data_IF_989603568016
#
_entry.id   IF_989603568016
#
_cell.length_a   1.000
_cell.length_b   1.000
_cell.length_c   1.000
_cell.angle_alpha   90.00
_cell.angle_beta   90.00
_cell.angle_gamma   90.00
#
_symmetry.space_group_name_H-M   'P 1'
#
loop_
_entity.id
_entity.type
_entity.pdbx_description
1 polymer ?
#
# COMPACT_ATOMS: atom_id res chain seq x y z
N UNK A 1 8.41 3.83 -5.28
CA UNK A 1 8.42 3.98 -3.68
C UNK A 1 6.60 3.91 -3.13
N UNK A 2 5.68 3.32 -3.12
CA UNK A 2 4.23 3.63 -2.86
C UNK A 2 4.13 3.62 -1.24
N UNK A 3 3.28 4.83 -0.62
CA UNK A 3 3.02 4.84 0.51
C UNK A 3 1.20 4.91 1.06
N UNK A 4 1.10 4.70 2.02
CA UNK A 4 -0.32 4.66 2.34
C UNK A 4 -0.17 4.76 4.38
N UNK A 5 -1.19 6.48 4.07
CA UNK A 5 -1.72 6.81 5.61
C UNK A 5 -3.42 6.10 5.92
N UNK A 6 -3.32 5.77 7.06
CA UNK A 6 -4.69 5.08 7.35
C UNK A 6 -5.05 5.54 8.75
N UNK A 7 -6.37 6.14 8.91
CA UNK A 7 -6.73 6.41 9.77
C UNK A 7 -8.18 4.58 10.12
N UNK A 8 -7.98 3.83 10.86
CA UNK A 8 -8.50 3.00 11.41
C UNK A 8 -9.88 3.19 12.90
N UNK A 9 -11.04 3.26 12.82
CA UNK A 9 -11.66 3.57 13.83
C UNK A 9 -11.48 4.07 14.98
N UNK A 10 -10.83 5.80 14.29
CA UNK A 10 -10.28 6.88 15.20
C UNK A 10 -11.12 7.98 14.63
N UNK A 11 -11.48 8.24 13.62
CA UNK A 11 -12.24 9.31 13.25
C UNK A 11 -13.92 9.70 13.27
N UNK A 12 -13.77 10.78 13.43
CA UNK A 12 -15.31 10.77 14.28
C UNK A 12 -16.53 10.66 13.58
N UNK A 13 -16.35 10.83 11.90
CA UNK A 13 -17.71 10.64 10.97
C UNK A 13 -17.07 9.56 10.15
N UNK A 14 -15.90 9.06 9.74
CA UNK A 14 -15.93 8.00 8.90
C UNK A 14 -14.61 6.74 9.87
N UNK A 15 -15.60 5.24 9.76
CA UNK A 15 -14.99 4.16 9.81
C UNK A 15 -13.60 3.68 9.10
N UNK A 16 -13.02 4.44 8.40
CA UNK A 16 -11.94 4.19 7.84
C UNK A 16 -11.57 5.49 6.90
N UNK A 17 -10.23 6.15 6.80
CA UNK A 17 -9.52 6.96 6.13
C UNK A 17 -8.40 6.45 5.40
N UNK A 18 -8.46 6.56 4.40
CA UNK A 18 -7.01 6.28 3.37
C UNK A 18 -6.30 7.21 2.41
N UNK A 19 -5.53 7.47 2.93
CA UNK A 19 -4.66 8.11 1.80
C UNK A 19 -3.07 7.40 1.12
N UNK A 20 -3.52 6.98 -0.39
CA UNK A 20 -2.17 5.89 -0.88
C UNK A 20 -1.68 6.77 -2.06
N UNK A 21 -0.27 6.68 -1.74
CA UNK A 21 0.39 6.79 -3.13
C UNK A 21 1.09 5.92 -3.77
N UNK A 22 0.74 5.96 -5.11
CA UNK A 22 1.36 4.42 -5.71
C UNK A 22 2.16 5.01 -6.62
N UNK A 23 3.51 5.00 -6.38
CA UNK A 23 4.66 4.98 -7.11
C UNK A 23 5.19 3.89 -8.36
N UNK A 24 5.02 4.33 -9.48
CA UNK A 24 5.41 3.13 -10.84
C UNK A 24 6.08 3.83 -12.13
N UNK A 25 6.58 2.98 -12.45
CA UNK A 25 6.78 3.73 -14.33
C UNK A 25 5.69 4.28 -15.09
N UNK A 26 5.66 5.24 -15.09
CA UNK A 26 4.71 5.93 -16.20
C UNK A 26 3.86 4.79 -17.33
N UNK A 27 5.35 4.37 -18.15
CA UNK A 27 5.24 3.82 -19.27
C UNK A 27 4.17 2.06 -18.99
N UNK A 28 4.48 1.59 -17.51
CA UNK A 28 3.38 0.41 -16.94
C UNK A 28 1.91 1.09 -17.53
N UNK A 29 1.16 0.61 -18.47
CA UNK A 29 -0.04 0.92 -19.13
C UNK A 29 -1.36 0.07 -17.62
N UNK A 30 -2.05 1.15 -17.06
CA UNK A 30 -2.88 1.03 -16.22
C UNK A 30 -4.13 1.35 -16.60
N UNK A 31 -5.83 0.62 -16.51
CA UNK A 31 -7.07 1.51 -16.46
C UNK A 31 -7.27 2.75 -15.12
N UNK A 32 -7.60 3.47 -14.93
CA UNK A 32 -8.02 4.48 -14.01
C UNK A 32 -9.26 4.10 -13.25
N UNK A 33 -9.20 4.45 -11.98
CA UNK A 33 -10.62 4.48 -10.99
C UNK A 33 -11.71 4.12 -11.70
N UNK A 34 -12.36 2.77 -11.60
CA UNK A 34 -13.84 2.87 -12.15
C UNK A 34 -14.71 1.55 -11.84
N UNK A 35 -15.79 1.12 -12.35
CA UNK A 35 -16.16 -0.27 -11.82
C UNK A 35 -15.75 -1.27 -13.19
N UNK A 36 -15.13 -2.28 -12.54
CA UNK A 36 -14.80 -3.26 -13.63
C UNK A 36 -15.73 -4.09 -14.27
N UNK A 37 -15.30 -4.56 -15.13
CA UNK A 37 -16.44 -5.44 -15.93
C UNK A 37 -17.32 -6.42 -14.61
N UNK A 38 -18.76 -6.58 -15.14
CA UNK A 38 -19.45 -7.25 -13.77
C UNK A 38 -19.74 -6.14 -12.58
N UNK A 39 -18.66 -5.17 -12.49
CA UNK A 39 -19.47 -4.14 -11.99
C UNK A 39 -19.10 -4.68 -10.04
N UNK A 40 -18.61 -5.46 -10.02
CA UNK A 40 -18.67 -5.58 -8.28
C UNK A 40 -17.32 -5.26 -7.86
N UNK A 41 -16.69 -4.87 -8.48
CA UNK A 41 -14.70 -4.13 -8.79
C UNK A 41 -14.90 -3.23 -8.96
N UNK A 42 -14.41 -2.32 -7.17
CA UNK A 42 -14.04 -0.82 -8.05
C UNK A 42 -12.46 -0.20 -7.83
N UNK A 43 -11.96 -0.01 -8.64
CA UNK A 43 -10.72 0.04 -8.39
C UNK A 43 -9.86 0.22 -9.75
N UNK A 44 -8.55 0.96 -9.59
CA UNK A 44 -7.57 1.02 -11.06
C UNK A 44 -6.91 -0.14 -11.46
N UNK A 45 -7.00 -0.78 -12.62
CA UNK A 45 -6.34 -1.73 -13.05
C UNK A 45 -5.04 -1.84 -13.64
N UNK A 46 -4.19 -2.79 -13.07
CA UNK A 46 -2.79 -2.92 -14.00
C UNK A 46 -3.14 -3.93 -15.24
N UNK A 47 -2.69 -3.15 -16.49
CA UNK A 47 -3.22 -3.88 -18.16
C UNK A 47 -2.04 -4.76 -17.87
N UNK A 48 -1.00 -4.33 -17.31
CA UNK A 48 0.16 -5.79 -17.20
C UNK A 48 -0.18 -6.87 -16.87
N UNK A 49 -0.72 -6.85 -15.72
CA UNK A 49 -0.80 -7.80 -14.68
C UNK A 49 -1.65 -8.18 -14.11
N UNK A 50 -2.94 -7.60 -14.77
CA UNK A 50 -4.22 -7.85 -14.36
C UNK A 50 -4.70 -7.31 -13.21
N UNK A 51 -4.21 -7.22 -12.34
CA UNK A 51 -4.56 -7.03 -10.84
C UNK A 51 -4.92 -5.49 -10.26
N UNK A 52 -5.02 -5.26 -8.85
CA UNK A 52 -5.11 -4.16 -8.69
C UNK A 52 -4.12 -3.72 -7.24
N UNK A 53 -4.23 -2.62 -7.34
CA UNK A 53 -3.15 -2.17 -6.21
C UNK A 53 -4.11 -1.47 -4.72
N UNK A 54 -5.20 -1.44 -4.94
CA UNK A 54 -6.43 -0.34 -4.40
C UNK A 54 -7.64 -0.57 -5.31
N UNK A 55 -8.82 -1.47 -4.02
CA UNK A 55 -9.69 -1.61 -4.65
C UNK A 55 -10.84 -1.61 -3.76
N UNK A 56 -11.87 -1.67 -4.30
CA UNK A 56 -13.35 -1.71 -3.24
C UNK A 56 -14.52 -2.54 -3.72
N UNK A 57 -15.30 -3.40 -2.90
CA UNK A 57 -16.30 -4.10 -3.23
C UNK A 57 -17.74 -3.49 -3.15
N UNK A 58 -18.98 -3.74 -3.54
CA UNK A 58 -20.42 -3.06 -2.95
C UNK A 58 -21.12 -3.41 -1.60
N UNK A 59 -20.56 -4.13 -1.48
CA UNK A 59 -20.54 -5.06 0.05
C UNK A 59 -19.28 -4.28 1.36
N UNK A 60 -18.73 -3.20 0.58
CA UNK A 60 -18.20 -2.64 1.84
C UNK A 60 -16.84 -3.25 2.05
N UNK A 61 -16.61 -4.23 1.31
CA UNK A 61 -14.57 -4.51 1.06
C UNK A 61 -13.58 -3.93 0.78
N UNK A 62 -12.87 -3.75 1.34
CA UNK A 62 -11.64 -3.13 0.88
C UNK A 62 -10.21 -3.66 0.99
N UNK A 63 -9.08 -3.53 0.14
CA UNK A 63 -8.06 -3.62 0.14
C UNK A 63 -6.73 -3.08 -0.67
N UNK A 64 -5.83 -2.93 -0.25
CA UNK A 64 -4.55 -2.51 -0.83
C UNK A 64 -3.65 -3.20 -0.39
N UNK A 65 -2.65 -2.86 -1.45
CA UNK A 65 -0.95 -3.72 -1.47
C UNK A 65 -0.10 -2.66 -1.46
N UNK A 66 0.97 -2.84 -1.22
CA UNK A 66 1.98 -2.24 -1.37
C UNK A 66 3.34 -3.55 -1.27
N UNK A 67 3.80 -2.79 -2.79
CA UNK A 67 5.37 -4.11 -2.41
C UNK A 67 6.32 -3.98 -1.11
N UNK A 68 6.76 -4.88 -0.81
CA UNK A 68 7.99 -4.92 0.68
C UNK A 68 9.29 -4.71 -0.46
N UNK A 69 10.59 -4.31 0.22
CA UNK A 69 11.69 -3.93 -0.08
C UNK A 69 12.39 -5.36 0.30
N UNK A 70 13.05 -5.11 -0.92
CA UNK A 70 13.85 -6.01 -1.46
C UNK A 70 15.15 -5.78 -2.13
N UNK A 71 16.29 -6.09 -1.73
CA UNK A 71 17.44 -6.38 -2.68
C UNK A 71 17.12 -6.34 -4.58
N UNK A 72 16.94 -7.96 -3.99
CA UNK A 72 16.37 -8.76 -5.39
C UNK A 72 15.39 -9.19 -5.53
N UNK A 73 14.22 -8.90 -6.76
CA UNK A 73 13.03 -9.14 -7.24
C UNK A 73 13.12 -10.54 -8.07
N UNK A 74 12.53 -11.54 -7.16
CA UNK A 74 12.46 -12.85 -8.01
C UNK A 74 11.66 -13.12 -9.40
N UNK A 75 12.09 -13.41 -10.49
CA UNK A 75 11.46 -13.37 -12.16
C UNK A 75 10.92 -14.64 -11.92
N UNK A 76 9.62 -14.30 -12.52
CA UNK A 76 8.41 -15.41 -12.95
C UNK A 76 7.40 -15.65 -11.18
N UNK A 77 7.41 -14.87 -10.46
CA UNK A 77 6.30 -14.78 -9.27
C UNK A 77 5.04 -14.49 -9.46
N UNK A 78 4.39 -15.48 -9.19
CA UNK A 78 3.01 -14.72 -9.32
C UNK A 78 2.82 -12.94 -9.11
N UNK A 79 1.82 -12.63 -9.66
CA UNK A 79 1.29 -10.87 -9.33
C UNK A 79 0.68 -10.55 -8.17
N UNK A 80 1.04 -9.55 -7.10
CA UNK A 80 0.93 -9.34 -6.22
C UNK A 80 -0.57 -8.49 -6.17
N UNK A 81 -0.86 -8.25 -7.09
CA UNK A 81 -2.35 -7.23 -7.60
C UNK A 81 -3.33 -8.07 -7.88
N UNK A 82 -3.23 -9.65 -7.98
CA UNK A 82 -3.91 -10.85 -7.72
C UNK A 82 -5.07 -10.99 -6.58
N UNK A 83 -4.05 -10.53 -5.35
CA UNK A 83 -4.46 -11.29 -4.24
C UNK A 83 -5.54 -10.35 -3.71
N UNK A 84 -5.56 -8.69 -4.06
CA UNK A 84 -6.52 -7.97 -3.78
C UNK A 84 -8.24 -8.13 -5.01
N UNK A 85 -7.72 -8.79 -5.90
CA UNK A 85 -9.08 -9.55 -6.69
C UNK A 85 -9.53 -10.48 -6.09
N UNK A 86 -9.04 -11.71 -5.64
CA UNK A 86 -9.30 -12.66 -5.41
C UNK A 86 -10.08 -12.50 -3.90
N UNK A 87 -9.86 -11.68 -3.05
CA UNK A 87 -10.32 -11.46 -1.85
C UNK A 87 -11.77 -10.69 -2.15
N UNK A 88 -11.92 -9.66 -3.01
CA UNK A 88 -12.74 -8.91 -3.25
C UNK A 88 -14.03 -10.21 -3.83
N UNK A 89 -13.66 -11.33 -4.68
CA UNK A 89 -14.58 -12.09 -5.55
C UNK A 89 -14.58 -13.36 -4.37
N UNK A 90 -14.14 -13.09 -3.43
CA UNK A 90 -14.07 -14.32 -2.00
C UNK A 90 -15.25 -13.48 -1.54
N UNK A 91 -15.72 -14.47 -0.46
CA UNK A 91 -16.65 -14.41 0.25
C UNK A 91 -15.90 -14.61 1.86
N UNK A 92 -14.95 -14.56 2.01
CA UNK A 92 -14.32 -15.45 3.25
C UNK A 92 -13.96 -13.91 4.49
N UNK A 93 -13.70 -14.43 5.40
CA UNK A 93 -13.51 -13.07 6.63
C UNK A 93 -12.00 -12.98 5.96
N UNK A 94 -11.93 -11.60 6.27
CA UNK A 94 -10.39 -11.45 6.00
C UNK A 94 -9.14 -12.20 6.78
N UNK A 95 -9.67 -12.41 7.71
CA UNK A 95 -8.53 -13.46 8.62
C UNK A 95 -8.83 -14.84 8.16
N UNK A 96 -9.33 -15.30 7.65
CA UNK A 96 -9.89 -16.42 7.05
C UNK A 96 -8.86 -16.60 5.50
N UNK A 97 -8.70 -15.18 4.60
CA UNK A 97 -7.96 -15.23 3.37
C UNK A 97 -6.97 -15.02 3.35
N UNK A 98 -6.63 -14.13 4.84
CA UNK A 98 -5.23 -14.17 5.15
C UNK A 98 -4.26 -15.15 5.01
N UNK A 99 -5.28 -16.19 5.92
CA UNK A 99 -4.85 -17.38 6.31
C UNK A 99 -4.32 -18.48 5.00
N UNK A 100 -4.88 -18.24 4.36
CA UNK A 100 -4.92 -19.13 2.60
C UNK A 100 -3.84 -18.44 1.77
N UNK A 101 -3.98 -17.03 1.91
CA UNK A 101 -2.52 -16.81 1.22
C UNK A 101 -1.33 -16.92 1.71
N UNK A 102 -1.07 -17.32 3.45
CA UNK A 102 0.08 -17.21 3.85
C UNK A 102 0.94 -18.77 3.15
N UNK A 103 -0.02 -19.63 2.97
CA UNK A 103 -0.02 -21.00 2.75
C UNK A 103 1.08 -21.13 1.28
N UNK A 104 0.74 -19.82 0.53
CA UNK A 104 1.46 -19.65 -1.08
C UNK A 104 2.36 -18.38 -1.44
N UNK A 105 2.28 -17.86 0.56
CA UNK A 105 3.47 -16.47 0.24
C UNK A 105 4.53 -16.04 -0.31
N UNK A 106 5.23 -17.74 -0.22
CA UNK A 106 6.32 -18.04 -0.79
C UNK A 106 6.61 -17.93 -2.63
N UNK A 107 5.04 -17.27 -2.90
CA UNK A 107 4.95 -17.66 -4.76
C UNK A 107 4.99 -16.40 -5.43
N UNK A 108 5.07 -15.37 -3.95
CA UNK A 108 5.04 -14.07 -4.70
C UNK A 108 6.46 -13.23 -3.92
N UNK A 109 6.70 -12.13 -4.80
CA UNK A 109 8.07 -11.46 -4.09
C UNK A 109 7.25 -10.68 -3.14
N UNK A 110 8.08 -9.53 -2.65
CA UNK A 110 7.96 -9.02 -1.24
C UNK A 110 6.38 -7.99 -0.78
N UNK A 111 5.83 -8.28 -0.41
CA UNK A 111 4.75 -7.64 -0.53
C UNK A 111 3.87 -7.72 1.26
N UNK A 112 2.92 -6.20 1.51
CA UNK A 112 2.08 -5.89 2.33
C UNK A 112 0.86 -5.74 1.60
N UNK A 113 -0.07 -6.42 2.27
CA UNK A 113 -1.56 -6.72 1.79
C UNK A 113 -2.07 -6.24 3.48
N UNK A 114 -3.41 -5.71 3.02
CA UNK A 114 -4.54 -4.97 3.90
C UNK A 114 -5.96 -5.47 3.56
N UNK A 115 -6.63 -5.80 4.44
CA UNK A 115 -7.86 -6.35 3.74
C UNK A 115 -8.63 -5.84 4.86
N UNK A 116 -9.89 -5.38 4.26
CA UNK A 116 -10.79 -4.66 5.34
C UNK A 116 -11.99 -5.19 4.83
N UNK A 117 -13.18 -5.43 6.16
CA UNK A 117 -14.23 -5.75 6.13
C UNK A 117 -15.11 -4.55 6.45
N UNK A 118 -15.70 -3.50 6.06
CA UNK A 118 -16.05 -2.30 6.68
C UNK A 118 -17.48 -2.59 7.68
N UNK A 119 -18.38 -3.43 7.08
CA UNK A 119 -19.59 -4.48 7.81
C UNK A 119 -19.67 -5.11 9.08
N UNK A 120 -18.24 -5.63 9.37
CA UNK A 120 -17.97 -6.58 10.27
C UNK A 120 -16.73 -5.60 11.06
N UNK A 121 -16.10 -4.56 10.64
CA UNK A 121 -15.76 -3.67 11.05
C UNK A 121 -14.09 -4.89 11.55
N UNK A 122 -13.82 -5.21 10.24
CA UNK A 122 -11.83 -6.25 10.50
C UNK A 122 -11.44 -5.75 9.30
N UNK A 123 -10.28 -5.30 9.79
CA UNK A 123 -9.13 -5.03 9.18
C UNK A 123 -7.48 -6.08 9.93
N UNK A 124 -7.36 -6.95 8.76
CA UNK A 124 -6.26 -7.36 8.91
C UNK A 124 -4.73 -7.00 7.83
N UNK A 125 -3.61 -7.21 8.32
CA UNK A 125 -2.68 -7.10 7.98
C UNK A 125 -1.98 -8.32 7.76
N UNK A 126 -1.64 -8.31 6.55
CA UNK A 126 -0.49 -9.17 6.10
C UNK A 126 0.86 -9.38 5.59
N UNK A 127 1.91 -9.59 5.81
CA UNK A 127 3.29 -9.28 5.26
C UNK A 127 3.93 -10.88 4.89
N UNK A 128 4.62 -11.11 3.65
CA UNK A 128 5.36 -12.10 3.61
C UNK A 128 6.65 -12.11 3.92
N UNK A 129 6.93 -10.53 4.25
CA UNK A 129 8.46 -10.57 4.82
C UNK A 129 7.98 -9.90 6.33
N UNK A 130 7.79 -10.89 7.49
CA UNK A 130 7.35 -9.82 8.80
C UNK A 130 9.07 -9.93 9.43
N UNK A 131 8.90 -9.28 10.29
CA UNK A 131 10.05 -8.66 11.33
C UNK A 131 10.86 -10.08 11.72
N UNK A 132 11.87 -10.20 12.34
CA UNK A 132 12.33 -11.59 12.99
C UNK A 132 11.42 -11.58 14.12
N UNK A 133 10.84 -13.18 14.04
CA UNK A 133 9.48 -13.95 15.01
C UNK A 133 8.34 -12.74 15.23
N UNK A 134 8.15 -12.12 13.64
CA UNK A 134 7.04 -11.51 13.74
C UNK A 134 5.99 -12.68 12.63
N UNK A 135 4.81 -12.09 13.49
CA UNK A 135 3.42 -13.29 12.51
C UNK A 135 3.03 -12.35 10.91
N UNK A 136 3.23 -13.51 10.36
CA UNK A 136 2.24 -13.41 9.07
C UNK A 136 1.40 -11.75 8.52
N UNK A 137 0.08 -12.84 9.47
CA UNK A 137 -0.92 -12.23 9.82
C UNK A 137 -0.93 -11.13 11.38
N UNK A 138 -1.97 -10.18 11.63
CA UNK A 138 -1.95 -9.66 12.66
C UNK A 138 -3.63 -8.69 12.42
N UNK A 139 -3.92 -8.76 13.33
CA UNK A 139 -5.42 -7.77 13.36
C UNK A 139 -4.86 -6.20 13.44
N UNK A 140 -5.01 -5.63 12.90
CA UNK A 140 -4.74 -4.09 12.78
C UNK A 140 -6.42 -3.27 13.78
N UNK A 141 -5.16 -2.98 15.08
CA UNK A 141 -5.44 -2.11 16.25
C UNK A 141 -6.30 -0.90 15.70
N UNK A 142 -7.51 -0.46 16.22
CA UNK A 142 -7.77 0.82 16.09
C UNK A 142 -6.48 2.27 16.44
N UNK A 143 -6.86 3.03 15.39
CA UNK A 143 -5.82 4.04 15.41
C UNK A 143 -5.36 4.80 14.20
N UNK A 144 -4.13 5.65 13.52
CA UNK A 144 -3.46 5.97 12.80
C UNK A 144 -2.41 4.95 12.60
N UNK A 145 -2.23 4.75 11.21
CA UNK A 145 -1.31 4.07 10.73
C UNK A 145 -0.79 4.25 9.57
N UNK A 146 0.44 3.82 9.40
CA UNK A 146 1.54 4.48 8.40
C UNK A 146 2.27 3.33 7.72
N UNK A 147 2.08 2.87 6.43
CA UNK A 147 2.07 1.76 5.25
C UNK A 147 3.13 1.79 4.31
N UNK A 148 4.30 1.63 4.28
CA UNK A 148 5.24 1.60 2.69
C UNK A 148 5.91 0.32 2.51
N UNK A 149 6.96 0.38 2.17
CA UNK A 149 7.99 -0.38 1.93
C UNK A 149 8.36 -1.80 2.41
N UNK A 150 8.40 -1.50 3.99
CA UNK A 150 7.94 -2.17 5.15
C UNK A 150 7.20 -2.62 6.08
N UNK A 151 7.61 -3.16 7.19
CA UNK A 151 6.38 -3.77 7.88
C UNK A 151 5.37 -2.20 8.18
N UNK A 152 3.87 -2.80 8.71
CA UNK A 152 3.03 -1.62 9.20
C UNK A 152 4.11 -1.21 10.39
N UNK A 153 3.41 0.36 9.70
CA UNK A 153 4.14 0.95 11.56
C UNK A 153 5.73 1.21 11.76
N UNK A 154 6.63 0.71 10.98
CA UNK A 154 7.68 0.60 10.68
C UNK A 154 7.95 2.59 10.76
N UNK A 155 9.28 2.50 11.93
CA UNK A 155 9.75 3.51 11.85
C UNK A 155 10.27 3.88 10.65
N UNK A 156 9.63 4.91 9.36
CA UNK A 156 10.35 5.29 8.36
C UNK A 156 10.49 6.82 8.51
N UNK A 157 11.19 7.18 8.26
CA UNK A 157 12.06 8.49 8.14
C UNK A 157 11.20 9.59 7.27
N UNK A 158 10.30 9.22 5.84
CA UNK A 158 8.87 10.25 5.44
C UNK A 158 8.36 10.22 6.97
N UNK A 159 7.39 9.10 7.28
CA UNK A 159 6.62 9.46 9.13
C UNK A 159 7.18 9.86 10.12
N UNK A 160 8.61 9.47 10.48
CA UNK A 160 9.17 10.96 11.39
C UNK A 160 8.66 12.31 10.92
N UNK A 161 8.69 12.96 10.11
CA UNK A 161 8.37 14.14 9.77
C UNK A 161 7.35 14.65 10.21
N UNK A 162 6.02 13.66 10.48
CA UNK A 162 4.99 14.46 10.73
C UNK A 162 4.29 13.88 11.94
N UNK A 163 4.96 13.20 12.52
CA UNK A 163 4.07 12.50 14.32
C UNK A 163 2.91 12.00 14.17
N UNK A 164 2.99 10.56 14.86
CA UNK A 164 1.70 9.97 14.62
C UNK A 164 0.70 10.52 15.30
N UNK A 165 1.10 11.47 16.56
CA UNK A 165 0.29 11.81 17.35
C UNK A 165 -0.49 13.17 16.66
N UNK A 166 0.46 13.64 15.68
CA UNK A 166 -0.07 15.13 15.24
C UNK A 166 -0.59 15.01 13.87
N UNK A 167 -1.16 13.91 13.11
CA UNK A 167 -1.83 13.80 11.92
C UNK A 167 -2.94 14.58 11.55
N UNK A 168 -3.15 15.67 11.36
CA UNK A 168 -4.33 17.13 11.74
C UNK A 168 -5.47 16.41 11.30
N UNK A 169 -6.28 16.20 11.95
CA UNK A 169 -7.80 15.27 11.57
C UNK A 169 -8.08 16.59 10.53
N UNK A 170 -7.94 17.75 10.12
CA UNK A 170 -7.98 19.22 9.04
C UNK A 170 -7.49 19.24 8.43
N UNK A 171 -6.91 19.58 6.71
CA UNK A 171 -7.47 20.50 5.93
C UNK A 171 -5.97 20.13 5.03
N UNK A 172 -5.11 19.28 6.03
CA UNK A 172 -3.55 19.17 5.26
C UNK A 172 -3.07 17.96 4.51
N UNK A 173 -4.08 16.71 4.51
CA UNK A 173 -3.38 15.67 4.23
C UNK A 173 -3.16 15.83 3.01
N UNK A 174 -4.14 16.39 1.58
CA UNK A 174 -3.75 16.35 0.26
C UNK A 174 -1.85 17.32 0.05
N UNK A 175 -1.81 18.46 0.97
CA UNK A 175 -0.15 18.38 0.98
C UNK A 175 0.71 17.75 1.51
N UNK A 176 0.40 16.76 2.45
CA UNK A 176 1.41 15.43 2.90
C UNK A 176 1.39 14.99 1.79
N UNK A 177 0.62 14.26 0.78
CA UNK A 177 0.63 13.66 -0.08
C UNK A 177 1.40 14.30 -1.06
N UNK A 178 1.43 15.21 -1.36
CA UNK A 178 2.72 15.90 -2.23
C UNK A 178 3.53 16.64 -1.94
N UNK A 179 4.18 16.24 -0.78
CA UNK A 179 5.52 16.90 -0.24
C UNK A 179 7.15 15.59 -1.03
N UNK A 180 7.36 17.12 -1.93
CA UNK A 180 8.64 16.46 -2.44
C UNK A 180 10.05 16.34 -1.66
N UNK A 181 10.35 16.46 -0.43
CA UNK A 181 10.72 16.56 0.67
C UNK A 181 11.92 15.64 0.76
N UNK A 182 13.23 15.20 0.46
CA UNK A 182 14.19 14.46 0.47
C UNK A 182 14.22 13.99 1.86
N UNK A 183 14.95 12.84 2.32
CA UNK A 183 15.81 12.68 3.51
C UNK A 183 17.20 12.93 3.48
N UNK A 184 17.59 12.95 4.43
CA UNK A 184 19.28 12.92 4.20
C UNK A 184 19.90 11.86 3.83
N UNK A 185 21.08 11.80 3.04
CA UNK A 185 21.95 10.37 2.79
C UNK A 185 21.96 9.72 3.59
N UNK A 186 22.62 10.34 4.56
CA UNK A 186 23.29 9.24 5.57
C UNK A 186 22.20 8.56 6.56
N UNK A 187 20.86 8.36 6.63
CA UNK A 187 19.72 7.80 7.33
C UNK A 187 19.29 7.34 6.39
N UNK A 188 19.70 7.25 4.94
CA UNK A 188 18.91 6.36 3.97
C UNK A 188 19.62 4.54 4.30
N UNK A 189 18.79 3.87 3.79
CA UNK A 189 18.76 2.30 3.76
C UNK A 189 19.90 1.67 3.19
N UNK A 190 20.71 1.90 2.62
CA UNK A 190 21.64 1.75 1.15
C UNK A 190 21.36 0.31 0.60
N UNK A 191 20.01 -0.02 0.09
CA UNK A 191 19.80 -0.40 -0.74
C UNK A 191 19.94 -0.32 -1.89
N UNK A 192 19.11 0.79 -2.77
CA UNK A 192 19.64 1.22 -4.22
C UNK A 192 21.08 2.26 -4.07
N UNK A 193 21.90 2.56 -5.11
CA UNK A 193 22.80 3.79 -4.81
C UNK A 193 21.80 4.56 -4.45
N UNK A 194 22.84 5.45 -3.85
CA UNK A 194 22.76 6.46 -2.80
C UNK A 194 22.14 7.69 -3.49
N UNK A 195 22.14 7.78 -4.95
CA UNK A 195 21.11 8.71 -5.36
C UNK A 195 19.63 8.56 -5.99
N UNK A 196 19.65 7.26 -5.94
CA UNK A 196 18.22 6.70 -6.18
C UNK A 196 17.37 6.50 -4.88
N UNK A 197 17.70 6.16 -4.01
CA UNK A 197 17.26 6.12 -2.39
C UNK A 197 17.16 7.52 -2.34
N UNK A 198 17.60 8.66 -2.50
CA UNK A 198 17.30 10.34 -2.03
C UNK A 198 16.02 10.65 -3.07
N UNK A 199 16.32 10.06 -4.00
CA UNK A 199 15.26 10.51 -5.52
C UNK A 199 13.92 10.08 -4.75
N UNK A 200 13.71 8.66 -4.03
CA UNK A 200 12.42 7.66 -3.61
C UNK A 200 12.30 8.11 -2.10
N UNK A 201 12.93 9.17 -1.60
CA UNK A 201 12.74 9.06 -0.30
C UNK A 201 11.68 10.28 0.16
N UNK A 202 11.16 10.86 -1.09
CA UNK A 202 10.23 11.81 -0.57
C UNK A 202 8.77 11.06 -0.58
N UNK A 203 7.59 11.70 -0.67
CA UNK A 203 6.14 11.15 -0.33
C UNK A 203 5.63 11.46 -1.91
N UNK A 204 5.78 12.31 -2.31
CA UNK A 204 5.66 12.42 -3.60
C UNK A 204 7.18 12.40 -4.40
N UNK A 205 7.04 11.11 -5.31
CA UNK A 205 8.51 10.93 -6.19
C UNK A 205 8.20 11.30 -7.57
N UNK A 206 8.73 12.18 -8.40
CA UNK A 206 9.02 12.55 -9.54
C UNK A 206 10.59 12.56 -10.19
N UNK A 207 10.63 11.43 -10.73
CA UNK A 207 12.05 11.28 -11.56
C UNK A 207 12.47 10.40 -12.76
N UNK A 208 13.23 10.61 -13.11
CA UNK A 208 13.55 10.05 -14.40
C UNK A 208 14.22 9.55 -14.79
N UNK A 209 14.48 7.94 -14.51
CA UNK A 209 15.27 7.05 -14.81
C UNK A 209 15.93 6.50 -16.06
N UNK A 210 16.46 5.90 -16.10
CA UNK A 210 16.99 5.24 -17.40
C UNK A 210 15.65 4.16 -18.14
N UNK A 211 15.36 3.71 -17.39
CA UNK A 211 13.84 3.24 -18.06
C UNK A 211 12.73 3.77 -17.91
N UNK A 212 12.82 5.46 -18.11
CA UNK A 212 11.75 6.86 -18.55
C UNK A 212 11.52 7.09 -16.79
N UNK A 213 10.35 8.04 -16.99
CA UNK A 213 9.60 8.75 -15.94
C UNK A 213 9.32 7.55 -14.90
N UNK A 214 9.58 7.48 -13.37
CA UNK A 214 9.07 6.87 -12.79
C UNK A 214 8.85 7.91 -11.43
N UNK A 215 7.01 7.47 -11.02
CA UNK A 215 6.86 8.60 -10.01
C UNK A 215 5.48 8.18 -9.34
N UNK A 216 5.67 9.07 -8.34
CA UNK A 216 3.70 9.03 -7.62
C UNK A 216 2.95 8.97 -9.02
N UNK A 217 1.95 7.98 -9.51
CA UNK A 217 1.27 7.56 -10.88
C UNK A 217 -0.05 7.79 -10.34
N UNK A 218 -0.59 7.97 -9.00
CA UNK A 218 -1.85 7.94 -8.50
C UNK A 218 -1.67 8.47 -7.23
N UNK A 219 -2.76 9.14 -6.42
CA UNK A 219 -2.57 9.77 -5.36
C UNK A 219 -4.33 9.27 -5.03
N UNK A 220 -4.76 8.37 -4.37
CA UNK A 220 -5.93 7.72 -3.76
C UNK A 220 -6.34 8.62 -2.72
N UNK A 221 -7.38 9.04 -2.94
CA UNK A 221 -8.02 9.46 -1.04
C UNK A 221 -9.74 8.39 -0.91
N UNK A 222 -9.92 7.90 -0.04
CA UNK A 222 -11.33 6.89 0.59
C UNK A 222 -11.16 7.47 1.61
N UNK A 223 -12.62 7.69 1.57
CA UNK A 223 -13.53 8.45 2.96
C UNK A 223 -14.55 7.38 3.23
#
# INVERSE_FOLDING_TARGET
>A
MCIAVFMWETHPLYPFLLFLNRDEYHSRPTKPLGWWEGGEILGGRDVQAGGTWLASSRDGRLTFITNFRELHSRPHTKTRGHLSVRFLQSKKKPIEFAKEVVKEADQYNGFNLILVDLCSKSMVYLANRPKENGNFVTEVSSGIHVLSHANLDSLWLKVRRYGKDELPLKENFAELMMDTSKDDLSILPGIYSPEFEYHLSAIYVDITGPQGLHGTKWGDVLL
#
